data_IF_066496119676
#
_entry.id   IF_066496119676
#
_cell.length_a   1.000
_cell.length_b   1.000
_cell.length_c   1.000
_cell.angle_alpha   90.00
_cell.angle_beta   90.00
_cell.angle_gamma   90.00
#
_symmetry.space_group_name_H-M   'P 1'
#
loop_
_entity.id
_entity.type
_entity.pdbx_description
1 polymer ?
#
# COMPACT_ATOMS: atom_id res chain seq x y z
N UNK A 1 8.85 -17.17 -3.60
CA UNK A 1 9.55 -16.76 -5.06
C UNK A 1 10.21 -15.13 -4.26
N UNK A 2 11.42 -15.46 -3.67
CA UNK A 2 11.90 -14.54 -3.53
C UNK A 2 12.67 -13.79 -4.71
N UNK A 3 12.95 -12.67 -4.87
CA UNK A 3 14.34 -11.54 -5.29
C UNK A 3 15.54 -12.01 -5.13
N UNK A 4 16.34 -11.94 -6.10
CA UNK A 4 17.89 -12.07 -6.60
C UNK A 4 18.34 -10.67 -6.08
N UNK A 5 19.23 -10.43 -4.92
CA UNK A 5 19.59 -9.60 -4.33
C UNK A 5 21.55 -9.74 -4.44
N UNK A 6 21.96 -8.26 -4.87
CA UNK A 6 23.63 -8.70 -4.75
C UNK A 6 24.55 -8.99 -3.09
N UNK A 7 23.58 -8.97 -2.34
CA UNK A 7 23.85 -9.25 -0.79
C UNK A 7 22.16 -9.38 -0.43
N UNK A 8 23.11 -10.46 1.12
CA UNK A 8 21.74 -10.98 1.74
C UNK A 8 21.25 -9.94 2.63
N UNK A 9 19.75 -9.79 2.29
CA UNK A 9 18.94 -8.20 3.25
C UNK A 9 17.81 -9.05 3.36
N UNK A 10 16.74 -8.22 4.39
CA UNK A 10 15.80 -9.00 5.06
C UNK A 10 14.41 -9.91 4.02
N UNK A 11 14.52 -10.94 4.28
CA UNK A 11 13.04 -11.66 3.86
C UNK A 11 11.71 -10.45 3.21
N UNK A 12 11.11 -9.81 4.06
CA UNK A 12 10.29 -9.16 4.05
C UNK A 12 10.38 -7.81 2.53
N UNK A 13 11.48 -7.97 2.26
CA UNK A 13 11.90 -6.62 1.30
C UNK A 13 12.38 -7.83 0.11
N UNK A 14 12.89 -9.30 0.14
CA UNK A 14 12.87 -9.88 -1.21
C UNK A 14 11.40 -10.55 -1.02
N UNK A 15 10.39 -10.86 -0.65
CA UNK A 15 9.36 -11.36 -0.39
C UNK A 15 8.53 -10.36 -1.37
N UNK A 16 8.80 -9.28 -1.62
CA UNK A 16 7.50 -8.42 -1.51
C UNK A 16 7.71 -8.06 -3.44
N UNK A 17 6.07 -8.31 -3.90
CA UNK A 17 6.03 -8.01 -5.15
C UNK A 17 5.10 -6.92 -5.48
N UNK A 18 4.88 -6.56 -6.18
CA UNK A 18 4.21 -5.86 -7.47
C UNK A 18 3.16 -6.05 -7.97
N UNK A 19 2.13 -7.33 -7.73
CA UNK A 19 1.29 -7.84 -7.99
C UNK A 19 0.23 -7.01 -9.16
N UNK A 20 -0.68 -7.56 -10.04
CA UNK A 20 -1.33 -7.10 -10.86
C UNK A 20 -2.66 -7.33 -10.78
N UNK A 21 -3.02 -8.22 -10.43
CA UNK A 21 -4.30 -9.36 -10.50
C UNK A 21 -4.56 -9.76 -8.16
N UNK A 22 -5.32 -9.02 -8.22
CA UNK A 22 -6.10 -9.47 -6.74
C UNK A 22 -7.48 -9.87 -6.81
N UNK A 23 -7.76 -10.77 -5.92
CA UNK A 23 -8.84 -11.38 -5.48
C UNK A 23 -10.04 -10.31 -5.62
N UNK A 24 -11.27 -10.70 -6.91
CA UNK A 24 -12.18 -9.53 -6.49
C UNK A 24 -13.23 -9.40 -5.53
N UNK A 25 -13.12 -10.72 -4.78
CA UNK A 25 -14.30 -10.85 -3.49
C UNK A 25 -13.50 -10.78 -2.03
N UNK A 26 -11.76 -10.69 -2.28
CA UNK A 26 -11.08 -10.40 -0.93
C UNK A 26 -11.47 -8.63 -0.54
N UNK A 27 -11.87 -9.04 0.86
CA UNK A 27 -11.70 -7.46 2.02
C UNK A 27 -11.00 -7.56 2.82
N UNK A 28 -10.56 -5.97 3.13
CA UNK A 28 -9.42 -6.01 4.14
C UNK A 28 -10.03 -4.99 5.48
N UNK A 29 -9.58 -5.83 6.91
CA UNK A 29 -9.82 -5.23 8.09
C UNK A 29 -9.28 -3.63 7.67
N UNK A 30 -10.32 -2.84 8.67
CA UNK A 30 -10.06 -1.85 8.78
C UNK A 30 -8.79 -1.37 9.70
N UNK A 31 -8.72 -2.51 10.56
CA UNK A 31 -7.31 -2.55 11.82
C UNK A 31 -5.87 -2.98 10.69
N UNK A 32 -5.73 -3.62 9.73
CA UNK A 32 -4.74 -3.49 8.87
C UNK A 32 -4.62 -2.28 8.33
N UNK A 33 -5.58 -2.03 7.38
CA UNK A 33 -5.46 -1.12 6.51
C UNK A 33 -4.84 0.57 7.57
N UNK A 34 -5.57 0.71 8.71
CA UNK A 34 -4.79 1.41 9.84
C UNK A 34 -3.10 1.43 10.26
N UNK A 35 -2.74 0.38 10.07
CA UNK A 35 -1.93 -0.17 10.60
C UNK A 35 -0.67 -0.21 9.23
N UNK A 36 -1.18 -0.16 8.48
CA UNK A 36 -0.35 -0.18 6.90
C UNK A 36 -0.47 1.40 6.74
N UNK A 37 -1.00 2.48 7.20
CA UNK A 37 -1.37 3.53 6.96
C UNK A 37 -0.23 4.29 8.10
N UNK A 38 -0.34 3.99 9.60
CA UNK A 38 0.34 4.45 10.78
C UNK A 38 2.12 3.92 10.38
N UNK A 39 2.32 2.61 9.83
CA UNK A 39 3.62 2.72 9.28
C UNK A 39 4.04 3.07 8.32
N UNK A 40 3.20 4.08 7.17
CA UNK A 40 3.77 4.55 6.26
C UNK A 40 3.93 6.65 6.80
N UNK A 41 3.33 6.37 8.17
CA UNK A 41 3.17 7.82 8.64
C UNK A 41 4.27 8.07 9.56
N UNK A 42 5.19 7.30 10.01
CA UNK A 42 6.64 6.84 10.99
C UNK A 42 7.70 6.84 9.77
N UNK A 43 7.77 7.38 8.33
CA UNK A 43 8.62 7.26 7.94
C UNK A 43 9.37 8.60 8.25
N UNK A 44 10.89 9.08 8.28
CA UNK A 44 11.53 9.87 8.41
C UNK A 44 10.90 10.65 7.04
N UNK A 45 10.94 12.15 7.35
CA UNK A 45 11.36 13.15 6.36
C UNK A 45 12.03 14.29 6.43
N UNK A 46 12.29 15.46 5.66
CA UNK A 46 13.52 17.02 5.87
C UNK A 46 12.19 17.18 7.07
N UNK A 47 12.86 17.63 7.72
CA UNK A 47 12.82 18.72 9.03
C UNK A 47 11.77 17.97 9.85
N UNK A 48 11.36 16.89 9.58
CA UNK A 48 10.21 15.77 10.44
C UNK A 48 8.92 16.79 9.48
N UNK A 49 8.52 17.37 8.54
CA UNK A 49 7.30 17.92 7.66
C UNK A 49 6.52 17.02 7.68
N UNK A 50 6.47 15.56 7.65
CA UNK A 50 5.62 14.85 7.21
C UNK A 50 5.00 15.34 6.00
N UNK A 51 5.03 15.67 4.96
CA UNK A 51 4.19 16.21 3.48
C UNK A 51 3.52 15.35 2.95
N UNK A 52 3.48 14.09 3.45
CA UNK A 52 2.82 13.21 2.85
C UNK A 52 0.86 13.02 3.24
N UNK A 53 0.18 13.26 2.10
CA UNK A 53 -1.50 12.49 2.04
C UNK A 53 -1.70 11.67 1.59
N UNK A 54 -2.52 10.72 2.46
CA UNK A 54 -3.11 9.49 2.18
C UNK A 54 -4.51 9.75 1.30
N UNK A 55 -4.70 9.24 0.11
CA UNK A 55 -6.12 9.31 0.20
C UNK A 55 -6.77 8.18 -0.58
N UNK A 56 -7.29 7.22 0.35
CA UNK A 56 -8.09 6.01 0.74
C UNK A 56 -9.20 5.70 0.55
N UNK A 57 -9.72 4.81 -0.77
CA UNK A 57 -10.71 4.18 -0.69
C UNK A 57 -11.01 2.61 -0.39
N UNK A 58 -12.09 2.42 0.53
CA UNK A 58 -12.08 0.61 0.60
C UNK A 58 -13.34 0.50 0.14
N UNK A 59 -12.80 -0.82 -0.83
CA UNK A 59 -13.95 -0.99 -2.11
C UNK A 59 -15.21 -0.84 -1.53
N UNK A 60 -15.61 -0.78 -2.80
CA UNK A 60 -17.02 -0.29 -2.20
C UNK A 60 -17.68 1.06 -1.85
N UNK A 61 -17.06 1.75 -1.33
CA UNK A 61 -16.92 3.12 -0.88
C UNK A 61 -17.10 3.98 -1.54
N UNK A 62 -17.84 5.40 -1.52
CA UNK A 62 -18.00 6.24 -2.75
C UNK A 62 -16.56 6.98 -3.44
N UNK A 63 -15.38 6.73 -2.35
CA UNK A 63 -14.22 7.33 -2.67
C UNK A 63 -12.98 6.01 -3.38
N UNK A 64 -13.13 5.06 -3.17
CA UNK A 64 -12.95 4.13 -4.27
C UNK A 64 -13.42 3.94 -5.83
N UNK A 65 -14.68 4.36 -5.69
CA UNK A 65 -15.59 4.00 -6.38
C UNK A 65 -14.81 5.43 -7.65
N UNK A 66 -14.86 6.66 -7.10
CA UNK A 66 -13.96 7.85 -7.86
C UNK A 66 -12.87 7.70 -7.82
N UNK A 67 -11.85 7.34 -7.22
CA UNK A 67 -10.43 6.55 -7.47
C UNK A 67 -10.53 6.02 -9.22
N UNK A 68 -11.20 4.72 -8.79
CA UNK A 68 -11.52 3.86 -9.97
C UNK A 68 -11.96 4.52 -11.31
N UNK A 69 -12.83 5.10 -10.89
CA UNK A 69 -12.90 6.02 -12.22
C UNK A 69 -12.54 7.13 -12.99
N UNK A 70 -11.02 7.46 -12.04
CA UNK A 70 -10.03 8.14 -12.86
C UNK A 70 -9.08 6.90 -13.87
N UNK A 71 -9.15 6.11 -13.66
CA UNK A 71 -8.01 4.74 -14.19
C UNK A 71 -8.36 4.58 -15.61
N UNK A 72 -7.26 4.77 -16.83
CA UNK A 72 -7.62 4.30 -17.90
C UNK A 72 -8.02 2.78 -17.89
N UNK A 73 -8.92 2.32 -18.81
CA UNK A 73 -9.12 0.85 -19.00
C UNK A 73 -8.03 0.04 -19.61
#
# INVERSE_FOLDING_TARGET
MSATTSTPIHPVLTNRRSPRSFDANATMPTDDLLAILEAARWAPSANNFQPWRFHVGVRGDAVFNSILATLVP
#
